data_IF_930864453625
#
_entry.id   IF_930864453625
#
_cell.length_a   1.000
_cell.length_b   1.000
_cell.length_c   1.000
_cell.angle_alpha   90.00
_cell.angle_beta   90.00
_cell.angle_gamma   90.00
#
_symmetry.space_group_name_H-M   'P 1'
#
loop_
_entity.id
_entity.type
_entity.pdbx_description
1 polymer ?
#
# COMPACT_ATOMS: atom_id res chain seq x y z
N UNK A 1 -16.52 6.33 23.16
CA UNK A 1 -15.62 5.77 21.83
C UNK A 1 -15.03 4.29 22.29
N UNK A 2 -15.05 3.83 20.96
CA UNK A 2 -14.82 2.15 21.06
C UNK A 2 -13.31 2.13 21.63
N UNK A 3 -13.02 1.02 22.45
CA UNK A 3 -11.63 0.71 22.33
C UNK A 3 -10.98 0.46 21.15
N UNK A 4 -9.47 1.89 21.24
CA UNK A 4 -8.36 1.73 19.92
C UNK A 4 -7.59 0.79 19.81
N UNK A 5 -7.62 0.05 21.22
CA UNK A 5 -6.10 -1.41 21.69
C UNK A 5 -6.58 -2.29 20.73
N UNK A 6 -5.85 -2.93 20.03
CA UNK A 6 -5.44 -4.18 19.86
C UNK A 6 -5.55 -5.64 21.23
N UNK A 7 -6.88 -6.02 21.01
CA UNK A 7 -6.58 -7.51 22.21
C UNK A 7 -5.59 -7.97 22.06
N UNK A 8 -4.73 -8.30 23.52
CA UNK A 8 -4.14 -9.34 23.42
C UNK A 8 -4.69 -10.43 22.99
N UNK A 9 -5.75 -11.16 23.52
CA UNK A 9 -6.58 -11.96 23.56
C UNK A 9 -6.63 -12.29 21.94
N UNK A 10 -6.59 -11.15 20.57
CA UNK A 10 -6.90 -11.78 19.83
C UNK A 10 -5.32 -12.03 19.06
N UNK A 11 -4.36 -11.36 19.71
CA UNK A 11 -2.63 -12.43 19.02
C UNK A 11 -2.38 -13.38 20.24
N UNK A 12 -2.94 -13.90 20.89
CA UNK A 12 -2.59 -15.08 21.69
C UNK A 12 -3.22 -16.45 21.21
N UNK A 13 -4.63 -16.06 20.30
CA UNK A 13 -5.40 -17.05 19.86
C UNK A 13 -4.58 -18.08 18.66
N UNK A 14 -5.13 -19.50 18.71
CA UNK A 14 -4.18 -20.51 18.47
C UNK A 14 -4.07 -20.54 17.16
N UNK A 15 -5.01 -19.37 16.03
CA UNK A 15 -5.27 -19.65 14.55
C UNK A 15 -4.07 -18.37 14.33
N UNK A 16 -4.30 -17.88 13.09
CA UNK A 16 -3.66 -16.74 12.64
C UNK A 16 -3.86 -15.39 12.72
N UNK A 17 -3.25 -15.13 13.44
CA UNK A 17 -3.39 -13.87 13.93
C UNK A 17 -3.73 -12.22 13.20
N UNK A 18 -2.85 -12.70 11.57
CA UNK A 18 -3.35 -11.73 10.49
C UNK A 18 -4.47 -11.28 10.21
N UNK A 19 -5.97 -12.41 10.25
CA UNK A 19 -7.19 -11.88 9.99
C UNK A 19 -7.75 -11.08 11.09
N UNK A 20 -7.11 -10.80 12.37
CA UNK A 20 -7.47 -10.23 13.47
C UNK A 20 -7.12 -9.00 13.43
N UNK A 21 -5.46 -8.70 13.04
CA UNK A 21 -4.93 -7.71 12.95
C UNK A 21 -6.30 -6.62 11.85
N UNK A 22 -6.61 -7.57 10.64
CA UNK A 22 -6.69 -6.67 9.44
C UNK A 22 -8.24 -6.43 10.27
N UNK A 23 -9.16 -7.01 10.78
CA UNK A 23 -10.36 -6.92 11.11
C UNK A 23 -10.19 -5.60 11.75
N UNK A 24 -9.31 -5.43 13.19
CA UNK A 24 -9.06 -4.29 14.03
C UNK A 24 -8.61 -3.04 13.41
N UNK A 25 -7.98 -3.29 12.22
CA UNK A 25 -6.98 -1.90 11.40
C UNK A 25 -8.68 -1.50 10.76
N UNK A 26 -9.15 -2.06 10.03
CA UNK A 26 -10.40 -2.22 9.56
C UNK A 26 -11.80 -1.51 10.00
N UNK A 27 -12.16 -2.02 10.88
CA UNK A 27 -13.14 -1.80 12.14
C UNK A 27 -12.80 -0.53 12.94
N UNK A 28 -11.65 -1.16 13.79
CA UNK A 28 -11.41 -0.30 14.95
C UNK A 28 -11.13 1.03 14.37
N UNK A 29 -9.66 1.09 13.71
CA UNK A 29 -8.84 1.61 13.68
C UNK A 29 -9.06 2.93 12.36
N UNK A 30 -9.42 2.22 11.15
CA UNK A 30 -9.71 3.06 9.93
C UNK A 30 -11.00 3.25 9.77
N UNK A 31 -12.08 3.05 10.57
CA UNK A 31 -13.21 2.42 9.97
C UNK A 31 -14.25 3.85 9.42
N UNK A 32 -14.72 3.29 9.01
CA UNK A 32 -16.00 4.63 7.97
C UNK A 32 -16.71 5.31 9.47
N UNK A 33 -17.07 4.84 10.40
CA UNK A 33 -18.04 5.63 11.40
C UNK A 33 -16.65 6.70 11.69
N UNK A 34 -15.25 6.40 12.04
CA UNK A 34 -14.42 7.14 12.86
C UNK A 34 -14.07 8.42 11.44
N UNK A 35 -14.25 8.01 10.31
CA UNK A 35 -13.84 8.72 9.01
C UNK A 35 -14.77 9.71 9.42
N UNK A 36 -15.89 9.39 9.09
CA UNK A 36 -17.44 9.98 9.05
C UNK A 36 -17.75 10.97 10.18
N UNK A 37 -17.29 10.67 11.34
CA UNK A 37 -17.48 11.63 12.46
C UNK A 37 -16.14 12.36 13.15
N UNK A 38 -15.19 12.03 13.15
CA UNK A 38 -14.04 12.94 13.56
C UNK A 38 -13.65 14.01 12.50
N UNK A 39 -12.92 15.19 13.16
CA UNK A 39 -12.24 15.66 12.62
C UNK A 39 -11.01 14.93 11.88
N UNK A 40 -10.76 15.39 10.66
CA UNK A 40 -9.77 14.53 9.75
C UNK A 40 -7.90 14.32 10.31
N UNK A 41 -7.91 15.53 11.00
CA UNK A 41 -6.47 15.39 11.68
C UNK A 41 -6.42 13.98 13.52
N UNK A 42 -7.69 14.57 14.22
CA UNK A 42 -8.33 13.35 15.62
C UNK A 42 -8.32 12.00 14.75
N UNK A 43 -8.91 11.78 13.55
CA UNK A 43 -9.11 10.55 13.02
C UNK A 43 -7.80 9.99 12.76
N UNK A 44 -6.86 10.63 12.04
CA UNK A 44 -5.36 10.25 12.08
C UNK A 44 -4.38 10.48 13.09
N UNK A 45 -4.75 11.39 13.99
CA UNK A 45 -3.15 11.22 15.62
C UNK A 45 -3.42 9.97 15.78
N UNK A 46 -5.12 9.95 16.51
CA UNK A 46 -5.73 8.70 17.32
C UNK A 46 -5.67 7.26 16.36
N UNK A 47 -5.71 7.06 15.24
CA UNK A 47 -5.49 6.12 14.38
C UNK A 47 -3.91 5.33 14.32
N UNK A 48 -3.00 6.68 14.39
CA UNK A 48 -1.46 6.21 14.33
C UNK A 48 -1.26 6.04 15.65
N UNK A 49 -1.74 6.68 16.83
CA UNK A 49 -1.16 6.08 18.20
C UNK A 49 -1.88 4.70 18.37
N UNK A 50 -2.79 4.52 17.97
CA UNK A 50 -3.19 3.15 18.13
C UNK A 50 -2.11 1.86 17.29
N UNK A 51 -2.21 2.12 16.10
CA UNK A 51 -1.14 0.88 14.95
C UNK A 51 0.10 1.46 15.94
N UNK A 52 0.40 2.48 16.72
CA UNK A 52 1.94 2.06 16.73
C UNK A 52 2.31 1.29 18.27
N UNK A 53 1.04 1.52 19.06
CA UNK A 53 1.03 0.58 20.21
C UNK A 53 0.84 -1.21 19.88
N UNK A 54 0.21 -1.01 18.67
CA UNK A 54 -0.33 -2.42 18.19
C UNK A 54 0.57 -2.82 17.88
N UNK A 55 1.72 -2.55 16.78
CA UNK A 55 3.05 -3.04 16.48
C UNK A 55 4.09 -2.82 17.50
N UNK A 56 4.39 -2.56 19.00
CA UNK A 56 4.97 -2.67 19.99
C UNK A 56 4.42 -4.13 20.49
N UNK A 57 2.97 -4.16 20.70
CA UNK A 57 2.73 -5.33 20.81
C UNK A 57 2.76 -6.87 20.35
N UNK A 58 2.57 -6.29 19.16
CA UNK A 58 3.08 -7.56 17.94
C UNK A 58 4.80 -7.42 18.30
N UNK A 59 5.32 -7.06 18.13
CA UNK A 59 7.12 -6.91 18.38
C UNK A 59 7.35 -7.93 19.62
N UNK A 60 6.96 -7.49 20.58
CA UNK A 60 7.22 -7.89 22.20
C UNK A 60 6.42 -9.61 22.16
N UNK A 61 5.45 -9.67 21.93
CA UNK A 61 4.33 -10.60 22.22
C UNK A 61 4.09 -11.35 21.25
N UNK A 62 3.86 -11.39 20.33
CA UNK A 62 3.70 -12.25 18.81
C UNK A 62 4.50 -11.98 17.78
N UNK A 63 5.69 -11.92 17.78
CA UNK A 63 6.34 -12.06 16.58
C UNK A 63 6.22 -13.22 15.44
N UNK A 64 5.32 -13.92 15.53
CA UNK A 64 4.87 -14.49 14.91
C UNK A 64 3.71 -14.09 13.74
N UNK A 65 3.39 -13.25 14.09
CA UNK A 65 2.39 -12.28 12.94
C UNK A 65 3.19 -11.85 12.08
N UNK A 66 4.06 -11.44 12.22
CA UNK A 66 5.27 -10.88 11.59
C UNK A 66 5.63 -12.02 10.15
N UNK A 67 5.73 -12.98 10.77
CA UNK A 67 6.07 -14.08 9.50
C UNK A 67 4.99 -14.66 8.71
N UNK A 68 3.41 -14.32 9.61
CA UNK A 68 2.52 -14.40 8.83
C UNK A 68 1.97 -13.29 7.85
N UNK A 69 1.79 -12.27 8.20
CA UNK A 69 1.99 -11.01 7.60
C UNK A 69 3.41 -11.52 6.26
N UNK A 70 4.30 -12.35 6.15
CA UNK A 70 5.42 -12.28 4.91
C UNK A 70 5.17 -12.82 4.33
N UNK A 71 4.58 -14.34 4.80
CA UNK A 71 3.54 -15.37 4.31
C UNK A 71 2.66 -14.84 3.33
N UNK A 72 1.33 -13.73 3.60
CA UNK A 72 0.85 -13.16 3.24
C UNK A 72 0.92 -12.54 1.58
N UNK A 73 2.20 -12.01 1.74
CA UNK A 73 2.64 -10.85 0.54
C UNK A 73 2.55 -12.27 -0.29
N UNK A 74 2.88 -13.59 -0.43
CA UNK A 74 2.79 -14.27 -1.66
C UNK A 74 1.49 -14.96 -1.86
N UNK A 75 0.69 -15.01 -1.41
CA UNK A 75 -0.75 -15.49 -1.41
C UNK A 75 -1.53 -14.04 -1.96
N UNK A 76 -1.70 -13.07 -1.71
CA UNK A 76 -2.82 -11.76 -1.81
C UNK A 76 -2.93 -11.56 -3.53
N UNK A 77 -3.81 -11.40 -3.63
CA UNK A 77 -4.27 -11.25 -4.80
C UNK A 77 -3.31 -10.03 -5.75
N UNK A 78 -2.94 -10.28 -7.01
CA UNK A 78 -2.54 -9.35 -8.07
C UNK A 78 -3.45 -8.35 -8.78
N UNK A 79 -2.92 -7.08 -9.33
CA UNK A 79 -3.59 -6.29 -10.71
C UNK A 79 -2.43 -7.97 -11.66
N UNK A 80 -2.27 -8.10 -12.08
CA UNK A 80 -1.20 -9.21 -13.28
C UNK A 80 -2.81 -10.11 -12.85
N UNK A 81 -2.92 -10.49 -11.99
CA UNK A 81 -3.85 -11.63 -12.10
C UNK A 81 -5.63 -11.06 -12.61
N UNK A 82 -5.88 -10.39 -11.58
CA UNK A 82 -7.48 -9.79 -12.33
C UNK A 82 -7.19 -9.61 -13.44
N UNK A 83 -6.16 -8.88 -14.02
CA UNK A 83 -6.47 -8.32 -15.69
C UNK A 83 -6.38 -9.24 -16.62
N UNK A 84 -6.19 -10.53 -16.07
CA UNK A 84 -5.84 -12.13 -16.91
C UNK A 84 -4.35 -12.09 -17.27
N UNK A 85 -3.41 -11.59 -17.31
CA UNK A 85 -1.96 -12.46 -17.51
C UNK A 85 -1.56 -13.15 -17.18
N UNK A 86 -2.18 -13.74 -16.07
CA UNK A 86 -1.35 -14.85 -15.85
C UNK A 86 -2.14 -16.43 -17.06
N UNK A 87 -2.98 -16.03 -17.48
CA UNK A 87 -3.85 -17.13 -18.53
C UNK A 87 -3.31 -17.00 -19.46
N UNK A 88 -2.99 -18.58 -20.36
CA UNK A 88 -2.87 -18.61 -21.75
C UNK A 88 -3.92 -17.25 -22.93
N UNK A 89 -3.19 -16.51 -23.64
CA UNK A 89 -4.58 -15.97 -24.19
C UNK A 89 -5.13 -16.56 -25.32
N UNK A 90 -6.44 -16.17 -24.83
CA UNK A 90 -8.02 -16.94 -24.82
C UNK A 90 -8.12 -16.57 -26.33
N UNK A 91 -8.82 -17.48 -27.21
CA UNK A 91 -9.05 -17.53 -28.25
C UNK A 91 -10.29 -16.58 -28.40
N UNK A 92 -11.09 -16.43 -27.69
CA UNK A 92 -12.07 -15.78 -27.20
C UNK A 92 -11.85 -14.56 -26.16
N UNK A 93 -11.76 -13.05 -26.62
CA UNK A 93 -11.65 -11.75 -25.90
C UNK A 93 -12.56 -11.80 -24.82
N UNK A 94 -11.85 -11.93 -23.83
CA UNK A 94 -11.87 -11.97 -21.93
C UNK A 94 -12.93 -10.35 -21.62
N UNK A 95 -13.64 -10.38 -20.94
CA UNK A 95 -14.81 -9.19 -21.07
C UNK A 95 -13.40 -7.79 -19.98
N UNK A 96 -13.14 -6.61 -20.60
CA UNK A 96 -12.46 -5.43 -19.99
C UNK A 96 -12.47 -5.26 -18.53
N UNK A 97 -11.33 -5.16 -17.84
CA UNK A 97 -11.15 -4.81 -16.82
C UNK A 97 -10.34 -3.86 -16.39
N UNK A 98 -10.51 -2.86 -15.34
CA UNK A 98 -10.12 -2.26 -14.63
C UNK A 98 -9.19 -2.14 -13.79
N UNK A 99 -7.74 -2.03 -13.20
CA UNK A 99 -6.66 -1.36 -12.48
C UNK A 99 -6.82 -0.42 -12.34
N UNK A 100 -6.75 0.64 -11.01
CA UNK A 100 -6.03 1.70 -10.75
C UNK A 100 -5.46 1.47 -9.26
N UNK A 101 -3.98 2.05 -9.34
CA UNK A 101 -3.09 1.78 -8.43
C UNK A 101 -2.69 3.35 -8.15
N UNK A 102 -3.32 3.68 -6.60
CA UNK A 102 -3.04 4.61 -6.13
C UNK A 102 -1.09 4.72 -5.74
N UNK A 103 0.22 5.20 -5.74
CA UNK A 103 1.23 5.35 -5.14
C UNK A 103 0.57 5.34 -4.16
N UNK A 104 1.46 4.73 -2.99
CA UNK A 104 1.13 5.26 -1.81
C UNK A 104 -0.11 5.16 -1.00
N UNK A 105 -1.38 4.78 -1.51
CA UNK A 105 -2.55 4.52 -0.93
C UNK A 105 -2.63 3.90 0.21
N UNK A 106 -2.69 4.03 1.48
CA UNK A 106 -2.69 3.20 2.93
C UNK A 106 -4.45 3.03 3.23
N UNK A 107 -4.55 2.34 4.08
CA UNK A 107 -5.75 1.75 4.52
C UNK A 107 -6.37 3.22 5.85
N UNK A 108 -5.69 4.05 5.87
CA UNK A 108 -6.09 5.48 6.43
C UNK A 108 -7.05 6.12 5.18
N UNK A 109 -6.79 5.92 4.32
CA UNK A 109 -7.92 6.25 2.88
C UNK A 109 -8.88 5.44 2.45
N UNK A 110 -8.87 4.53 3.15
CA UNK A 110 -10.02 3.47 2.35
C UNK A 110 -11.65 4.15 2.91
N UNK A 111 -11.88 4.47 4.30
CA UNK A 111 -13.19 4.90 4.20
C UNK A 111 -13.28 5.74 3.13
N UNK A 112 -12.87 6.89 2.88
CA UNK A 112 -12.58 7.48 2.03
C UNK A 112 -13.10 6.90 0.71
N UNK A 113 -12.33 6.17 0.07
CA UNK A 113 -12.84 5.22 -1.09
C UNK A 113 -14.13 4.81 -1.13
N UNK A 114 -14.85 4.11 -0.11
CA UNK A 114 -16.01 3.67 0.02
C UNK A 114 -16.95 4.69 -0.03
N UNK A 115 -16.70 5.59 0.85
CA UNK A 115 -17.58 6.96 0.72
C UNK A 115 -17.76 7.54 -1.05
N UNK A 116 -16.55 7.77 -1.58
CA UNK A 116 -16.53 8.44 -2.87
C UNK A 116 -17.54 7.01 -4.01
N UNK A 117 -17.24 5.83 -3.30
CA UNK A 117 -17.98 4.97 -4.41
C UNK A 117 -19.54 4.94 -3.97
N UNK A 118 -19.65 5.03 -2.87
CA UNK A 118 -20.97 5.03 -2.35
C UNK A 118 -21.83 6.74 -3.20
N UNK A 119 -21.23 7.79 -3.09
CA UNK A 119 -21.67 9.06 -3.67
C UNK A 119 -21.66 9.08 -4.65
N UNK A 120 -20.39 8.52 -5.63
CA UNK A 120 -20.85 8.56 -6.95
C UNK A 120 -21.54 7.42 -7.85
N UNK A 121 -22.38 6.27 -6.87
CA UNK A 121 -22.93 5.13 -7.72
C UNK A 121 -22.32 4.42 -8.12
N UNK A 122 -21.19 3.75 -7.47
CA UNK A 122 -20.38 2.97 -7.46
C UNK A 122 -21.12 1.57 -6.52
N UNK A 123 -20.85 0.44 -6.81
CA UNK A 123 -21.33 -0.61 -6.00
C UNK A 123 -19.77 -1.21 -5.70
N UNK A 124 -19.69 -1.46 -4.30
CA UNK A 124 -18.77 -2.02 -3.96
C UNK A 124 -18.85 -3.93 -3.96
N UNK A 125 -18.69 -4.64 -4.84
CA UNK A 125 -18.09 -5.87 -4.47
C UNK A 125 -17.77 -6.58 -3.40
N UNK A 126 -16.47 -6.20 -3.27
CA UNK A 126 -15.53 -6.47 -2.40
C UNK A 126 -14.39 -5.45 -1.86
N UNK A 127 -14.59 -5.23 -0.60
CA UNK A 127 -13.24 -4.78 -0.12
C UNK A 127 -12.81 -5.62 1.29
N UNK A 128 -11.69 -5.79 1.34
CA UNK A 128 -10.55 -6.07 1.70
C UNK A 128 -9.01 -5.68 1.80
N UNK A 129 -8.75 -5.91 2.99
CA UNK A 129 -7.06 -5.70 3.22
C UNK A 129 -5.80 -7.03 2.49
N UNK A 130 -5.25 -6.21 1.64
CA UNK A 130 -4.30 -7.29 1.44
C UNK A 130 -3.24 -7.00 1.65
N UNK A 131 -1.75 -7.64 1.62
CA UNK A 131 -0.37 -7.55 1.50
C UNK A 131 0.34 -7.08 0.25
N UNK A 132 1.21 -6.23 -0.01
CA UNK A 132 1.75 -6.21 -0.45
C UNK A 132 3.02 -6.73 -1.11
N UNK A 133 3.83 -6.38 -2.15
CA UNK A 133 5.45 -6.85 -2.43
C UNK A 133 6.25 -6.59 -1.32
N UNK A 134 7.08 -7.32 -1.67
CA UNK A 134 8.07 -6.66 -0.37
C UNK A 134 9.51 -6.76 -1.21
N UNK A 135 10.46 -5.49 -0.98
CA UNK A 135 10.22 -4.68 0.05
C UNK A 135 9.01 -3.87 -0.65
N UNK A 136 8.52 -2.58 0.28
CA UNK A 136 7.15 -2.01 -0.02
C UNK A 136 7.74 -1.07 -1.03
N UNK A 137 8.28 -1.56 -2.15
CA UNK A 137 8.90 -0.33 -3.16
C UNK A 137 8.43 -0.44 -4.48
N UNK A 138 7.77 1.13 -5.08
CA UNK A 138 7.15 0.62 -6.47
C UNK A 138 8.07 -0.04 -7.14
N UNK A 139 9.04 -0.52 -7.95
CA UNK A 139 9.72 -1.06 -8.52
C UNK A 139 9.25 -2.46 -8.33
N UNK A 140 9.56 -2.80 -6.96
CA UNK A 140 8.99 -4.16 -6.82
C UNK A 140 7.80 -4.59 -7.11
N UNK A 141 6.86 -3.79 -6.76
CA UNK A 141 5.63 -4.29 -6.89
C UNK A 141 4.91 -4.21 -8.62
N UNK A 142 5.66 -3.25 -9.45
CA UNK A 142 5.85 -3.47 -10.96
C UNK A 142 6.28 -4.34 -10.85
N UNK A 143 7.15 -4.75 -10.48
CA UNK A 143 8.29 -6.16 -11.27
C UNK A 143 7.45 -7.82 -10.84
N UNK A 144 7.05 -7.86 -9.94
CA UNK A 144 6.22 -9.11 -8.60
C UNK A 144 4.53 -8.89 -9.23
N UNK A 145 4.06 -7.68 -9.22
CA UNK A 145 2.54 -8.09 -9.40
C UNK A 145 1.54 -7.45 -10.13
N UNK A 146 2.85 -6.66 -11.42
CA UNK A 146 2.41 -6.52 -12.52
C UNK A 146 2.30 -7.03 -13.88
N UNK A 147 3.97 -6.76 -13.53
CA UNK A 147 4.73 -7.39 -14.86
C UNK A 147 5.22 -9.06 -14.66
N UNK A 148 5.16 -9.38 -13.21
CA UNK A 148 5.35 -10.96 -13.02
C UNK A 148 6.98 -11.02 -13.33
N UNK A 149 7.04 -12.38 -12.70
CA UNK A 149 8.87 -12.43 -12.10
C UNK A 149 9.52 -12.39 -13.50
N UNK A 150 8.92 -12.95 -14.78
CA UNK A 150 10.00 -13.51 -15.98
C UNK A 150 10.63 -11.71 -16.20
N UNK A 151 9.68 -10.64 -15.66
CA UNK A 151 9.78 -9.05 -16.52
C UNK A 151 11.43 -8.50 -16.15
N UNK A 152 11.47 -7.40 -16.88
CA UNK A 152 13.18 -7.54 -16.89
C UNK A 152 13.11 -6.73 -15.29
N UNK A 153 13.80 -6.56 -14.39
CA UNK A 153 13.83 -5.36 -13.41
C UNK A 153 14.16 -3.97 -13.85
N UNK A 154 13.51 -3.23 -12.76
CA UNK A 154 13.58 -1.72 -12.94
C UNK A 154 13.02 -1.20 -13.89
N UNK A 155 11.90 -2.15 -14.41
CA UNK A 155 10.79 -1.08 -15.18
C UNK A 155 9.78 0.01 -13.97
N UNK A 156 9.82 1.18 -14.09
CA UNK A 156 8.68 1.95 -13.24
C UNK A 156 7.48 2.42 -13.58
N UNK A 157 6.92 2.71 -12.99
CA UNK A 157 5.36 2.96 -13.59
C UNK A 157 5.42 3.80 -14.79
N UNK A 158 5.77 5.04 -14.78
CA UNK A 158 5.96 5.70 -16.32
C UNK A 158 6.34 5.02 -17.37
N UNK A 159 7.10 3.90 -17.81
CA UNK A 159 7.76 3.12 -18.42
C UNK A 159 6.35 2.26 -18.68
N UNK A 160 5.26 1.63 -17.90
CA UNK A 160 4.51 0.94 -18.34
C UNK A 160 3.46 1.13 -19.37
N UNK A 161 3.32 2.17 -20.22
CA UNK A 161 2.71 2.35 -21.01
C UNK A 161 3.56 2.08 -22.57
N UNK A 162 4.36 2.02 -22.35
CA UNK A 162 5.76 1.15 -23.62
C UNK A 162 6.18 -0.21 -23.27
N UNK A 163 5.46 -1.04 -22.65
CA UNK A 163 5.47 -2.43 -22.23
C UNK A 163 4.24 -3.12 -23.33
N UNK A 164 5.61 -3.63 -24.24
CA UNK A 164 4.86 -4.38 -25.23
C UNK A 164 4.19 -5.82 -25.10
N UNK A 165 4.75 -6.18 -23.97
CA UNK A 165 3.81 -7.40 -23.31
C UNK A 165 2.04 -7.03 -22.70
N UNK A 166 2.31 -6.13 -22.15
CA UNK A 166 0.78 -5.52 -21.39
C UNK A 166 0.10 -5.55 -22.99
N UNK A 167 0.36 -4.47 -23.57
CA UNK A 167 -0.15 -3.76 -25.00
C UNK A 167 -0.62 -5.27 -25.82
N UNK A 168 0.35 -6.04 -25.95
CA UNK A 168 -0.26 -7.68 -27.22
C UNK A 168 -1.42 -8.45 -26.04
N UNK A 169 -1.55 -8.09 -24.97
CA UNK A 169 -2.50 -8.44 -23.86
C UNK A 169 -3.94 -7.84 -24.00
N UNK A 170 -3.67 -7.10 -24.74
CA UNK A 170 -4.73 -6.13 -24.82
C UNK A 170 -5.35 -5.15 -23.52
N UNK A 171 -3.76 -4.99 -22.97
CA UNK A 171 -4.05 -3.87 -21.89
C UNK A 171 -3.49 -2.89 -22.01
N UNK A 172 -4.32 -1.40 -21.76
CA UNK A 172 -3.74 -0.05 -22.07
C UNK A 172 -3.31 0.18 -20.55
N UNK A 173 -1.87 0.52 -20.23
CA UNK A 173 -1.71 1.04 -19.58
C UNK A 173 -1.20 2.70 -19.67
N UNK A 174 -1.53 3.05 -18.32
CA UNK A 174 -1.55 4.43 -18.40
C UNK A 174 -0.93 5.30 -17.00
N UNK A 175 0.33 6.04 -17.35
CA UNK A 175 0.25 6.85 -16.25
C UNK A 175 0.37 7.83 -16.03
N UNK A 176 -0.18 8.42 -14.68
CA UNK A 176 -1.18 9.74 -14.51
C UNK A 176 0.11 10.68 -13.25
N UNK A 177 0.42 11.69 -13.74
CA UNK A 177 1.55 12.45 -13.00
C UNK A 177 0.79 13.69 -12.59
N UNK A 178 -0.66 13.90 -12.53
CA UNK A 178 -1.48 14.92 -12.46
C UNK A 178 -2.91 14.76 -11.90
N UNK A 179 -2.98 15.58 -10.72
CA UNK A 179 -4.91 15.39 -10.00
C UNK A 179 -5.79 15.49 -11.07
N UNK A 180 -5.24 16.24 -12.37
CA UNK A 180 -6.66 16.01 -13.56
C UNK A 180 -5.87 15.80 -14.92
N UNK A 181 -5.54 14.30 -15.04
CA UNK A 181 -5.39 13.97 -15.80
C UNK A 181 -6.37 14.17 -16.93
N UNK A 182 -5.49 13.75 -18.49
CA UNK A 182 -6.84 13.98 -19.38
C UNK A 182 -6.05 12.11 -19.83
N UNK A 183 -7.59 11.73 -19.67
CA UNK A 183 -7.27 10.17 -20.27
C UNK A 183 -7.96 9.54 -21.02
N UNK A 184 -7.34 9.25 -22.34
CA UNK A 184 -8.14 8.45 -23.80
C UNK A 184 -7.81 7.23 -22.93
N UNK A 185 -9.35 6.39 -22.96
CA UNK A 185 -9.63 5.06 -23.31
C UNK A 185 -9.74 4.72 -24.46
N UNK A 186 -9.22 3.64 -24.90
CA UNK A 186 -9.29 2.27 -26.28
C UNK A 186 -10.71 1.70 -25.80
N UNK A 187 -11.68 1.85 -26.66
CA UNK A 187 -12.58 0.39 -26.13
C UNK A 187 -12.49 -0.52 -25.87
N UNK A 188 -12.94 -1.08 -25.09
CA UNK A 188 -12.75 -3.23 -24.77
C UNK A 188 -11.32 -3.41 -24.75
N UNK A 189 -10.52 -2.43 -24.37
CA UNK A 189 -9.18 -3.17 -23.60
C UNK A 189 -9.38 -3.01 -21.82
N UNK A 190 -8.47 -3.77 -21.89
CA UNK A 190 -8.24 -3.95 -20.06
C UNK A 190 -7.42 -2.26 -19.87
N UNK A 191 -7.61 -1.83 -18.78
CA UNK A 191 -6.61 -0.93 -18.50
C UNK A 191 -6.04 -1.10 -16.97
N UNK A 192 -4.88 -0.67 -17.08
CA UNK A 192 -3.95 0.06 -16.09
C UNK A 192 -3.51 1.54 -15.45
N UNK A 193 -4.69 1.74 -14.75
CA UNK A 193 -4.31 3.11 -14.39
C UNK A 193 -3.32 3.78 -13.08
N UNK A 194 -2.33 4.59 -13.55
CA UNK A 194 -1.35 4.13 -12.30
C UNK A 194 -1.23 5.57 -11.93
N UNK A 195 -1.28 6.09 -10.94
CA UNK A 195 -1.13 7.53 -10.17
C UNK A 195 -0.24 7.54 -9.20
N UNK A 196 0.89 8.69 -9.71
CA UNK A 196 2.02 8.92 -8.63
C UNK A 196 1.32 9.62 -7.48
N UNK A 197 0.09 9.59 -7.25
CA UNK A 197 0.02 10.72 -5.81
C UNK A 197 -1.14 8.95 -5.19
N UNK A 198 -0.92 9.18 -3.65
CA UNK A 198 -0.23 10.19 -3.04
C UNK A 198 1.21 10.36 -2.72
N UNK A 199 1.63 9.65 -2.96
CA UNK A 199 3.38 9.25 -3.07
C UNK A 199 4.26 10.41 -3.44
N UNK A 200 3.79 11.20 -4.48
CA UNK A 200 4.43 12.33 -5.04
C UNK A 200 4.10 13.28 -4.09
N UNK A 201 3.34 13.53 -3.54
CA UNK A 201 3.29 14.90 -2.23
C UNK A 201 3.84 14.90 -1.71
N UNK A 202 3.69 13.69 -0.59
CA UNK A 202 4.43 12.84 0.63
C UNK A 202 6.32 13.28 0.04
N UNK A 203 6.42 13.45 -0.84
CA UNK A 203 8.11 13.15 -1.45
C UNK A 203 8.01 14.80 -1.37
N UNK A 204 7.55 15.78 -2.64
CA UNK A 204 7.52 16.91 -2.72
C UNK A 204 7.40 18.03 -1.56
N UNK A 205 6.76 17.88 -0.21
CA UNK A 205 6.25 18.57 0.71
C UNK A 205 6.96 18.13 2.39
N UNK A 206 8.05 17.40 2.03
CA UNK A 206 8.66 16.59 3.22
C UNK A 206 9.06 17.24 3.99
N UNK A 207 9.04 18.71 4.38
CA UNK A 207 9.05 19.50 5.77
C UNK A 207 7.69 20.28 6.11
N UNK A 208 6.80 19.79 5.71
CA UNK A 208 5.52 20.21 5.96
C UNK A 208 4.61 18.86 6.16
N UNK A 209 4.88 17.82 6.07
CA UNK A 209 3.98 16.83 6.08
C UNK A 209 3.60 16.62 7.77
N UNK A 210 2.07 17.06 8.34
CA UNK A 210 1.97 17.25 9.23
C UNK A 210 0.41 16.61 9.34
N UNK A 211 0.03 16.20 10.91
CA UNK A 211 -1.65 15.88 10.82
C UNK A 211 -2.48 17.05 9.75
N UNK A 212 -2.31 18.20 9.51
CA UNK A 212 -3.46 18.99 8.93
C UNK A 212 -3.11 18.91 7.52
N UNK A 213 -2.04 18.24 6.78
CA UNK A 213 -2.52 18.15 5.37
C UNK A 213 -3.27 16.80 4.91
N UNK A 214 -3.52 15.92 6.19
CA UNK A 214 -4.10 14.91 5.95
C UNK A 214 -5.53 15.31 5.15
N UNK A 215 -6.23 16.53 5.49
CA UNK A 215 -7.61 16.77 4.97
C UNK A 215 -7.38 17.40 3.60
N UNK A 216 -5.92 17.83 3.16
CA UNK A 216 -5.63 18.69 1.87
C UNK A 216 -5.64 17.01 0.61
N UNK A 217 -4.92 16.08 1.49
CA UNK A 217 -4.98 14.95 1.09
C UNK A 217 -6.29 14.11 0.04
N UNK A 218 -7.00 13.98 1.20
CA UNK A 218 -8.50 13.82 1.31
C UNK A 218 -9.34 13.99 -0.23
N UNK A 219 -8.84 15.52 -0.06
CA UNK A 219 -9.47 16.42 -1.44
C UNK A 219 -8.46 16.12 -2.45
N UNK A 220 -7.41 15.48 -2.39
CA UNK A 220 -6.65 15.26 -4.11
C UNK A 220 -7.09 13.68 -4.09
N UNK A 221 -7.30 13.23 -3.43
CA UNK A 221 -7.99 11.39 -3.67
C UNK A 221 -9.46 11.90 -4.59
N UNK A 222 -10.41 12.41 -3.83
CA UNK A 222 -11.59 12.33 -4.18
C UNK A 222 -11.12 13.36 -5.76
N UNK A 223 -10.64 14.50 -6.05
CA UNK A 223 -10.36 14.61 -7.37
C UNK A 223 -9.98 13.90 -8.34
N UNK A 224 -9.09 13.12 -7.36
CA UNK A 224 -8.19 11.70 -9.19
C UNK A 224 -9.44 10.84 -8.94
N UNK A 225 -10.09 10.79 -8.09
CA UNK A 225 -11.31 9.75 -8.73
C UNK A 225 -12.26 10.29 -9.52
N UNK A 226 -12.59 11.38 -9.54
CA UNK A 226 -13.67 12.08 -10.81
C UNK A 226 -12.67 11.66 -12.25
N UNK A 227 -11.15 11.89 -11.91
CA UNK A 227 -10.50 11.66 -13.45
C UNK A 227 -9.71 10.19 -13.79
N UNK A 228 -10.44 9.47 -12.72
CA UNK A 228 -9.85 8.45 -13.13
C UNK A 228 -10.94 7.35 -12.73
N UNK A 229 -11.44 6.75 -11.70
CA UNK A 229 -12.51 5.96 -11.20
C UNK A 229 -13.82 6.14 -11.97
N UNK A 230 -14.28 7.58 -12.68
CA UNK A 230 -15.51 7.78 -13.17
C UNK A 230 -15.18 8.23 -14.75
N UNK A 231 -13.66 7.96 -15.04
CA UNK A 231 -13.30 8.03 -16.36
C UNK A 231 -13.71 6.17 -17.21
N UNK A 232 -13.37 5.70 -16.07
CA UNK A 232 -13.45 3.90 -16.47
C UNK A 232 -15.05 4.02 -17.00
N UNK A 233 -15.26 3.25 -18.39
CA UNK A 233 -16.84 2.83 -19.10
C UNK A 233 -17.37 2.33 -17.89
N UNK A 234 -18.94 2.30 -18.29
CA UNK A 234 -19.97 1.15 -17.19
C UNK A 234 -19.91 0.17 -17.95
N UNK A 235 -19.76 -1.32 -16.25
CA UNK A 235 -19.65 -2.31 -17.01
C UNK A 235 -18.29 -3.42 -16.73
N UNK A 236 -17.11 -2.35 -16.55
CA UNK A 236 -16.22 -2.39 -16.26
C UNK A 236 -15.86 -3.26 -14.89
N UNK A 237 -15.50 -3.63 -14.23
CA UNK A 237 -15.32 -4.11 -13.19
C UNK A 237 -13.86 -3.20 -12.78
N UNK A 238 -13.82 -2.80 -11.87
CA UNK A 238 -12.30 -1.67 -11.44
C UNK A 238 -11.77 -2.22 -9.85
N UNK A 239 -10.65 -2.67 -9.95
CA UNK A 239 -10.16 -2.79 -8.65
C UNK A 239 -9.48 -1.66 -8.60
N UNK A 240 -9.21 -1.27 -7.42
CA UNK A 240 -8.73 -0.30 -6.62
C UNK A 240 -7.44 -1.13 -5.63
N UNK A 241 -6.34 -0.44 -5.55
CA UNK A 241 -5.63 -0.98 -5.21
C UNK A 241 -4.18 0.19 -4.88
N UNK A 242 -2.76 -0.66 -4.20
CA UNK A 242 -1.94 0.38 -4.10
C UNK A 242 -0.52 -0.45 -4.31
N UNK A 243 0.45 0.37 -4.37
CA UNK A 243 1.51 -0.74 -4.59
C UNK A 243 2.47 -0.66 -3.26
N UNK A 244 2.28 -0.09 -2.22
CA UNK A 244 2.64 0.16 -0.76
C UNK A 244 1.59 1.07 0.20
N UNK A 245 1.82 1.12 1.45
CA UNK A 245 1.20 2.01 2.64
C UNK A 245 2.65 2.99 2.51
N UNK A 246 2.45 3.30 3.61
CA UNK A 246 3.24 4.19 4.61
C UNK A 246 2.90 4.39 6.00
N UNK A 247 4.38 4.71 6.50
CA UNK A 247 4.63 5.38 8.23
C UNK A 247 4.71 6.30 8.09
N UNK A 248 3.65 7.20 9.31
CA UNK A 248 3.81 8.71 9.44
C UNK A 248 4.24 8.86 10.82
N UNK A 249 5.07 9.82 10.73
CA UNK A 249 5.84 10.07 12.64
C UNK A 249 5.61 11.58 12.72
N UNK A 250 4.51 12.14 12.09
CA UNK A 250 4.23 13.47 12.77
C UNK A 250 2.73 13.08 13.59
N UNK A 251 2.72 13.84 14.39
CA UNK A 251 1.74 14.15 15.40
C UNK A 251 1.96 13.06 16.55
N UNK A 252 3.29 12.68 17.30
CA UNK A 252 3.46 12.03 18.45
C UNK A 252 5.24 11.65 18.42
N UNK A 253 5.62 12.52 19.13
CA UNK A 253 7.08 12.15 19.25
C UNK A 253 7.29 10.94 20.16
N UNK A 254 6.48 10.31 20.55
CA UNK A 254 6.46 8.44 20.96
C UNK A 254 6.22 7.91 20.08
N UNK A 255 6.06 8.20 18.62
CA UNK A 255 6.32 7.59 17.47
C UNK A 255 7.26 7.05 16.39
N UNK A 256 8.17 7.52 17.26
CA UNK A 256 9.87 7.29 16.04
C UNK A 256 10.75 6.72 17.35
N UNK A 257 10.39 5.40 17.27
CA UNK A 257 11.44 4.92 18.12
C UNK A 257 13.01 4.79 17.04
N UNK A 258 14.02 4.78 17.39
CA UNK A 258 15.53 4.43 16.80
C UNK A 258 15.54 3.39 16.90
N UNK A 259 16.25 2.35 16.13
CA UNK A 259 17.15 1.27 16.11
C UNK A 259 18.27 0.81 15.86
N UNK A 260 19.20 0.34 16.17
CA UNK A 260 20.41 0.01 16.12
C UNK A 260 20.63 -1.11 14.46
N UNK A 261 19.59 -1.57 14.44
CA UNK A 261 19.43 -2.16 12.90
C UNK A 261 19.48 -1.63 11.91
N UNK A 262 18.74 -0.07 11.76
CA UNK A 262 18.49 0.52 11.04
C UNK A 262 20.38 0.94 10.41
N UNK A 263 21.12 1.08 11.36
CA UNK A 263 23.07 1.16 10.67
C UNK A 263 23.21 -0.41 9.98
N UNK A 264 23.11 -1.25 10.50
CA UNK A 264 22.98 -2.78 9.44
C UNK A 264 22.23 -2.55 7.97
N UNK A 265 21.64 -1.43 7.89
CA UNK A 265 20.85 -1.55 6.57
C UNK A 265 21.28 0.08 6.23
N UNK A 266 22.38 0.56 6.30
CA UNK A 266 22.79 1.70 5.95
C UNK A 266 21.60 3.01 6.02
N UNK A 267 20.95 2.82 7.40
CA UNK A 267 19.78 4.42 7.40
C UNK A 267 18.56 4.28 6.57
N UNK A 268 18.52 3.06 6.35
CA UNK A 268 17.37 2.26 5.05
C UNK A 268 16.22 1.48 6.04
N UNK A 269 15.23 1.88 5.23
CA UNK A 269 14.07 0.69 5.75
C UNK A 269 14.60 -0.71 5.06
N UNK A 270 14.78 -0.71 4.43
CA UNK A 270 15.74 -2.27 3.70
C UNK A 270 16.72 -2.47 2.88
N UNK A 271 17.16 -3.26 3.30
CA UNK A 271 18.60 -3.51 2.14
C UNK A 271 18.40 -4.78 1.53
N UNK A 272 19.34 -4.88 0.51
CA UNK A 272 19.48 -5.79 -0.76
C UNK A 272 20.99 -6.07 -0.32
N UNK A 273 21.71 -7.74 0.24
CA UNK A 273 23.12 -7.44 0.43
C UNK A 273 23.77 -8.66 -0.90
N UNK A 274 24.57 -8.46 -0.70
CA UNK A 274 25.71 -9.18 -2.55
C UNK A 274 25.96 -10.05 -1.61
N UNK A 275 26.53 -11.20 -2.59
CA UNK A 275 26.36 -12.67 -1.76
C UNK A 275 27.85 -12.41 -1.35
N UNK A 276 28.78 -11.85 -1.41
CA UNK A 276 29.78 -11.31 -0.25
C UNK A 276 29.79 -10.46 0.41
N UNK A 277 28.67 -9.95 0.94
CA UNK A 277 28.79 -9.01 1.99
C UNK A 277 28.04 -9.72 2.85
N UNK A 278 28.53 -9.00 4.51
CA UNK A 278 28.11 -9.77 5.54
C UNK A 278 26.57 -9.59 5.90
N UNK A 279 25.74 -10.53 5.71
CA UNK A 279 24.50 -10.39 6.10
C UNK A 279 23.86 -10.16 7.37
N UNK A 280 23.06 -9.15 7.79
CA UNK A 280 23.08 -8.45 8.85
C UNK A 280 22.49 -9.94 10.01
N UNK A 281 23.03 -9.79 10.76
CA UNK A 281 22.93 -10.77 12.34
C UNK A 281 21.12 -10.67 13.15
N UNK A 282 21.24 -11.76 13.04
CA UNK A 282 19.38 -12.06 13.54
C UNK A 282 19.38 -10.37 14.72
N UNK A 283 17.90 -9.74 14.68
CA UNK A 283 17.64 -8.65 15.26
C UNK A 283 16.25 -8.66 15.27
N UNK A 284 15.67 -8.69 16.86
CA UNK A 284 14.68 -8.08 16.59
C UNK A 284 13.48 -7.01 16.13
N UNK A 285 14.28 -6.37 15.56
CA UNK A 285 13.45 -5.26 14.71
C UNK A 285 13.54 -5.09 12.90
N UNK A 286 14.13 -6.53 12.67
CA UNK A 286 14.66 -6.79 10.90
C UNK A 286 13.74 -8.14 11.07
N UNK A 287 13.02 -7.88 10.22
CA UNK A 287 12.68 -8.86 9.56
C UNK A 287 13.55 -9.31 8.04
N UNK A 288 14.29 -10.59 8.06
CA UNK A 288 15.26 -11.36 7.32
C UNK A 288 14.39 -12.13 6.31
N UNK A 289 15.29 -11.73 5.14
CA UNK A 289 14.85 -12.94 3.95
C UNK A 289 16.31 -13.44 3.34
N UNK A 290 16.54 -14.39 4.19
CA UNK A 290 18.03 -15.02 3.63
C UNK A 290 18.20 -15.77 1.96
N UNK A 291 16.71 -16.33 1.88
CA UNK A 291 17.21 -16.97 0.65
C UNK A 291 16.92 -15.63 -0.65
N UNK A 292 16.77 -14.45 -0.45
CA UNK A 292 16.67 -13.47 -1.83
C UNK A 292 17.67 -12.25 -1.09
N UNK A 293 18.83 -12.86 -0.43
CA UNK A 293 19.96 -11.67 0.35
C UNK A 293 18.83 -10.58 0.60
N UNK A 294 17.59 -10.44 1.17
CA UNK A 294 16.73 -9.33 1.72
C UNK A 294 17.17 -9.19 3.10
N UNK A 295 17.24 -7.29 3.66
CA UNK A 295 16.58 -7.60 4.96
C UNK A 295 15.81 -6.34 5.28
N UNK A 296 14.98 -6.13 6.20
CA UNK A 296 13.76 -4.73 6.52
C UNK A 296 13.64 -4.77 7.71
N UNK A 297 13.56 -3.16 8.48
CA UNK A 297 13.06 -2.88 9.53
C UNK A 297 11.66 -2.90 9.52
N UNK A 298 11.23 -3.93 10.93
CA UNK A 298 10.14 -4.12 11.35
C UNK A 298 9.30 -2.66 12.08
N UNK A 299 8.04 -2.68 11.69
CA UNK A 299 7.05 -1.64 12.56
C UNK A 299 8.07 -0.34 12.29
N UNK A 300 7.11 0.53 13.22
CA UNK A 300 7.64 1.73 13.10
C UNK A 300 8.51 2.67 13.80
N UNK A 301 9.99 2.08 12.97
CA UNK A 301 11.14 2.38 13.52
C UNK A 301 11.82 3.02 12.15
N UNK A 302 12.35 4.64 12.73
CA UNK A 302 12.88 5.44 12.34
C UNK A 302 13.76 5.39 11.87
N UNK A 303 14.50 5.96 10.33
CA UNK A 303 15.72 6.03 9.65
C UNK A 303 16.03 7.32 9.34
N UNK A 304 17.09 7.59 10.03
CA UNK A 304 18.13 8.61 9.52
C UNK A 304 18.88 8.59 7.99
N UNK A 305 18.50 8.77 6.80
CA UNK A 305 19.24 8.83 5.84
C UNK A 305 19.51 10.45 5.56
N UNK A 306 20.95 9.92 4.66
CA UNK A 306 21.61 11.28 4.52
C UNK A 306 21.16 12.03 3.52
N UNK A 307 21.56 14.00 4.07
CA UNK A 307 20.60 14.44 3.63
C UNK A 307 19.41 15.26 3.81
N UNK A 308 18.66 15.65 2.98
CA UNK A 308 16.89 16.04 3.29
C UNK A 308 16.23 15.57 3.72
N UNK A 309 16.37 14.07 3.46
CA UNK A 309 15.72 12.52 3.64
C UNK A 309 15.87 12.70 5.29
N UNK A 310 17.02 13.14 5.77
CA UNK A 310 16.59 13.05 7.30
C UNK A 310 15.61 13.65 8.33
N UNK A 311 15.20 14.45 7.54
CA UNK A 311 13.79 15.02 8.34
C UNK A 311 12.43 14.32 7.69
N UNK A 312 12.13 13.18 6.92
CA UNK A 312 11.03 12.75 6.46
C UNK A 312 10.00 12.24 7.60
N UNK A 313 8.74 12.72 7.58
CA UNK A 313 8.33 12.53 8.56
C UNK A 313 7.51 11.33 7.73
N UNK A 314 7.45 10.97 6.68
CA UNK A 314 6.92 9.77 5.87
C UNK A 314 7.87 8.70 5.54
N UNK A 315 7.80 7.73 5.88
CA UNK A 315 8.46 6.63 4.84
C UNK A 315 7.75 5.41 4.63
N UNK A 316 8.51 4.55 3.61
CA UNK A 316 7.92 3.42 2.86
C UNK A 316 9.51 2.58 2.78
N UNK A 317 8.89 1.33 2.15
CA UNK A 317 10.00 0.56 1.96
C UNK A 317 10.32 -0.44 2.43
N UNK A 318 10.01 -0.59 3.90
CA UNK A 318 9.93 -1.71 5.34
C UNK A 318 9.29 -2.59 5.07
N UNK A 319 8.68 -3.05 6.77
CA UNK A 319 8.09 -4.51 6.95
C UNK A 319 7.12 -3.77 8.28
N UNK A 320 6.32 -2.81 7.81
CA UNK A 320 5.20 -2.69 8.78
C UNK A 320 3.74 -2.93 8.59
N UNK A 321 2.63 -2.82 9.21
CA UNK A 321 1.07 -2.92 9.12
C UNK A 321 0.83 -2.45 7.90
N UNK A 322 1.18 -1.29 8.47
CA UNK A 322 1.11 0.69 7.53
C UNK A 322 1.28 0.40 6.19
N UNK A 323 2.67 -0.36 5.90
CA UNK A 323 3.66 -0.40 4.89
C UNK A 323 2.88 -1.66 4.09
N UNK A 324 2.88 -2.40 4.29
CA UNK A 324 2.47 -3.54 3.39
C UNK A 324 1.12 -3.99 3.70
N UNK A 325 0.10 -3.47 4.49
CA UNK A 325 -1.37 -3.81 4.25
C UNK A 325 -1.54 -2.33 3.42
N UNK A 326 -2.48 -3.11 2.56
CA UNK A 326 -2.99 -1.98 1.26
C UNK A 326 -4.71 -2.66 1.09
N UNK A 327 -5.31 -1.15 0.37
CA UNK A 327 -6.78 -1.26 0.23
C UNK A 327 -6.75 -2.42 -0.80
N UNK A 328 -8.11 -3.56 -1.26
CA UNK A 328 -8.43 -3.86 -2.34
C UNK A 328 -9.65 -3.92 -2.53
N UNK A 329 -9.96 -3.10 -3.36
CA UNK A 329 -11.42 -2.64 -3.51
C UNK A 329 -12.01 -2.77 -4.94
N UNK A 330 -12.80 -3.91 -4.56
CA UNK A 330 -13.65 -4.23 -6.36
C UNK A 330 -15.04 -3.38 -6.38
N UNK A 331 -15.37 -2.50 -7.00
CA UNK A 331 -15.92 -1.71 -7.78
C UNK A 331 -16.74 -2.07 -9.39
N UNK A 332 -18.35 -1.84 -9.04
CA UNK A 332 -19.06 -1.92 -10.58
C UNK A 332 -19.98 -1.14 -10.32
N UNK A 333 -19.85 -0.41 -11.64
CA UNK A 333 -20.93 0.29 -12.34
C UNK A 333 -21.77 -0.04 -13.01
N UNK A 334 -23.08 -0.06 -12.72
CA UNK A 334 -24.57 -0.56 -13.64
C UNK A 334 -24.56 0.28 -14.45
#
# INVERSE_FOLDING_TARGET
MPDLDLSPDALLSSGSRLPAVTEWLTRAVWSQDRFATLPREDYLRSGEAAVARAEELISVGASRAWDELAAETTRAPTPRAFLGLDREPATARAPARAVVVFDGLSLRELPLILALAAQTGFRVDESRVIATSLPTETLDFVSQRVLGPDAARGIGPNQLPSVGALTARGVQAVYLDSLTPRISLTAGKSLLLWSTYPDRLFKNDQARFDTQLFPQFCEYVATLWKYTIQAVPPGVPIVITSDHGYIFFGGTAESARESAAADQLGQQRSCVFEDAAPYPAPHPDLQRFPAQHRAMLRGRLKTRPKGTASRRLYQHGGFSLMEVLVPWVLLNRN
#
